data_IF_049410765541
#
_entry.id   IF_049410765541
#
_cell.length_a   1.000
_cell.length_b   1.000
_cell.length_c   1.000
_cell.angle_alpha   90.00
_cell.angle_beta   90.00
_cell.angle_gamma   90.00
#
_symmetry.space_group_name_H-M   'P 1'
#
loop_
_entity.id
_entity.type
_entity.pdbx_description
1 polymer ?
#
# COMPACT_ATOMS: atom_id res chain seq x y z
N UNK A 1 -17.30 16.04 -5.05
CA UNK A 1 -18.19 15.57 -3.33
C UNK A 1 -17.34 15.37 -2.61
N UNK A 2 -17.49 15.46 -1.33
CA UNK A 2 -16.14 14.96 0.01
C UNK A 2 -16.54 13.21 0.10
N UNK A 3 -15.36 13.03 0.35
CA UNK A 3 -15.76 11.33 1.06
C UNK A 3 -16.39 11.21 2.34
N UNK A 4 -17.19 10.34 1.45
CA UNK A 4 -18.04 9.74 3.01
C UNK A 4 -17.63 9.50 4.22
N UNK A 5 -17.92 9.47 5.27
CA UNK A 5 -17.28 9.26 6.75
C UNK A 5 -18.72 9.40 7.56
N UNK A 6 -18.37 8.16 8.44
CA UNK A 6 -18.89 8.53 9.79
C UNK A 6 -18.46 8.70 11.17
N UNK A 7 -19.11 8.85 12.49
CA UNK A 7 -18.29 8.67 13.53
C UNK A 7 -18.13 7.04 14.28
N UNK A 8 -17.55 6.49 14.73
CA UNK A 8 -17.50 4.84 15.01
C UNK A 8 -18.13 5.44 16.34
N UNK A 9 -19.26 4.47 16.90
CA UNK A 9 -19.56 4.58 17.89
C UNK A 9 -19.17 4.56 19.86
N UNK A 10 -19.22 5.14 20.53
CA UNK A 10 -18.37 5.20 21.65
C UNK A 10 -17.03 5.79 21.06
N UNK A 11 -16.62 6.28 20.32
CA UNK A 11 -15.10 6.81 19.96
C UNK A 11 -15.83 8.60 19.43
N UNK A 12 -15.01 9.09 19.59
CA UNK A 12 -14.24 10.48 19.01
C UNK A 12 -13.57 10.20 17.25
N UNK A 13 -13.10 8.98 17.17
CA UNK A 13 -12.50 8.54 15.78
C UNK A 13 -13.96 8.82 14.44
N UNK A 14 -13.34 9.18 13.64
CA UNK A 14 -13.91 8.74 12.58
C UNK A 14 -13.45 7.55 11.54
N UNK A 15 -14.56 7.12 10.69
CA UNK A 15 -13.98 6.02 9.71
C UNK A 15 -14.77 6.43 8.18
N UNK A 16 -14.16 6.06 7.09
CA UNK A 16 -14.62 6.56 5.90
C UNK A 16 -15.44 4.63 5.28
N UNK A 17 -16.81 5.57 4.73
CA UNK A 17 -17.67 4.48 4.01
C UNK A 17 -17.67 4.37 2.74
N UNK A 18 -17.73 2.94 2.55
CA UNK A 18 -17.71 2.15 0.88
C UNK A 18 -18.50 3.55 0.15
N UNK A 19 -19.86 3.95 0.37
CA UNK A 19 -20.33 5.04 -0.34
C UNK A 19 -21.68 5.71 0.52
N UNK A 20 -22.17 6.97 0.61
CA UNK A 20 -23.23 7.53 1.07
C UNK A 20 -24.48 6.18 1.18
N UNK A 21 -24.57 5.63 0.54
CA UNK A 21 -25.92 4.85 0.34
C UNK A 21 -25.23 3.68 -0.31
N UNK A 22 -25.20 2.37 0.21
CA UNK A 22 -25.27 1.15 -0.17
C UNK A 22 -26.27 0.37 0.20
N UNK A 23 -26.15 -0.82 -0.36
CA UNK A 23 -27.55 -2.04 0.30
C UNK A 23 -26.09 -2.96 1.04
N UNK A 24 -25.86 -3.89 -0.32
CA UNK A 24 -24.56 -4.87 0.23
C UNK A 24 -22.97 -4.35 -0.51
N UNK A 25 -22.33 -5.38 0.01
CA UNK A 25 -21.01 -5.31 -0.54
C UNK A 25 -20.99 -6.79 -1.41
N UNK A 26 -21.06 -6.60 -3.13
CA UNK A 26 -21.19 -7.25 -3.94
C UNK A 26 -20.30 -8.20 -4.39
N UNK A 27 -18.52 -7.42 -3.68
CA UNK A 27 -17.45 -8.23 -4.23
C UNK A 27 -16.52 -8.61 -3.03
N UNK A 28 -15.41 -8.79 -2.78
CA UNK A 28 -14.52 -9.45 -1.76
C UNK A 28 -13.29 -8.05 -1.68
N UNK A 29 -13.82 -6.78 -1.68
CA UNK A 29 -13.09 -5.23 -2.01
C UNK A 29 -13.66 -4.78 -0.87
N UNK A 30 -12.47 -3.66 -0.07
CA UNK A 30 -13.01 -2.85 0.51
C UNK A 30 -13.06 -1.36 -0.15
N UNK A 31 -13.95 -0.98 -0.64
CA UNK A 31 -14.65 0.35 -1.44
C UNK A 31 -14.05 1.35 -0.51
N UNK A 32 -14.20 1.50 0.83
CA UNK A 32 -13.83 2.95 1.73
C UNK A 32 -12.24 3.03 1.31
N UNK A 33 -11.37 2.21 1.08
CA UNK A 33 -10.17 2.15 1.11
C UNK A 33 -9.44 2.61 -0.33
N UNK A 34 -10.35 2.79 -1.07
CA UNK A 34 -10.12 3.31 -2.41
C UNK A 34 -9.98 5.01 -2.38
N UNK A 35 -10.46 5.54 -1.07
CA UNK A 35 -9.76 6.76 -0.86
C UNK A 35 -8.34 6.85 -0.74
N UNK A 36 -7.75 6.16 0.14
CA UNK A 36 -5.97 5.63 -0.10
C UNK A 36 -5.67 5.17 -1.20
N UNK A 37 -5.83 4.20 -1.98
CA UNK A 37 -5.64 3.85 -3.06
C UNK A 37 -6.81 3.27 -3.89
N UNK A 38 -6.79 3.67 -5.38
CA UNK A 38 -5.80 5.06 -5.73
C UNK A 38 -5.82 6.27 -6.10
N UNK A 39 -6.80 6.73 -4.83
CA UNK A 39 -7.43 8.24 -5.26
C UNK A 39 -6.14 8.72 -4.61
N UNK A 40 -5.61 8.47 -3.14
CA UNK A 40 -4.77 9.17 -2.37
C UNK A 40 -5.31 10.24 -1.52
N UNK A 41 -6.36 10.62 -1.62
CA UNK A 41 -7.58 11.51 -0.70
C UNK A 41 -6.72 11.66 0.67
N UNK A 42 -6.19 10.01 1.50
CA UNK A 42 -5.69 9.68 2.86
C UNK A 42 -4.15 9.20 2.62
N UNK A 43 -3.55 9.87 3.64
CA UNK A 43 -1.68 8.86 3.46
C UNK A 43 -1.21 9.90 4.42
N UNK A 44 0.06 9.66 4.72
CA UNK A 44 0.62 10.33 5.23
C UNK A 44 0.85 11.66 4.82
N UNK A 45 0.91 12.48 5.40
CA UNK A 45 1.38 13.78 5.36
C UNK A 45 -0.26 15.08 4.65
N UNK A 46 -1.30 13.85 4.62
CA UNK A 46 -2.47 14.07 4.64
C UNK A 46 -3.52 14.49 5.75
N UNK A 47 -4.37 15.26 5.76
CA UNK A 47 -5.48 15.40 6.76
C UNK A 47 -6.24 14.39 7.03
N UNK A 48 -6.54 13.45 8.27
CA UNK A 48 -7.89 12.80 8.35
C UNK A 48 -7.39 11.18 8.37
N UNK A 49 -5.85 11.21 7.92
CA UNK A 49 -5.49 9.64 8.05
C UNK A 49 -5.79 9.04 9.64
N UNK A 50 -6.26 9.32 11.14
CA UNK A 50 -6.49 8.78 11.75
C UNK A 50 -8.22 7.63 11.44
N UNK A 51 -8.57 8.64 10.21
CA UNK A 51 -10.03 8.12 9.97
C UNK A 51 -10.04 7.14 8.85
N UNK A 52 -8.66 7.30 8.26
CA UNK A 52 -8.23 6.42 7.03
C UNK A 52 -7.71 4.85 7.95
N UNK A 53 -6.88 5.21 9.15
CA UNK A 53 -6.47 3.77 9.85
C UNK A 53 -7.64 3.52 10.42
N UNK A 54 -8.66 3.90 11.15
CA UNK A 54 -9.91 3.44 11.44
C UNK A 54 -11.05 2.56 10.15
N UNK A 55 -10.54 3.09 8.81
CA UNK A 55 -11.52 2.51 8.02
C UNK A 55 -10.44 1.13 8.01
N UNK A 56 -9.25 1.01 7.56
CA UNK A 56 -8.18 0.11 7.06
C UNK A 56 -8.23 -0.89 8.38
N UNK A 57 -8.80 -0.50 9.65
CA UNK A 57 -8.71 -1.24 11.19
C UNK A 57 -9.86 -2.28 10.72
N UNK A 58 -11.26 -1.03 10.10
CA UNK A 58 -12.39 -1.71 10.24
C UNK A 58 -12.69 -2.73 8.89
N UNK A 59 -11.92 -2.69 8.10
CA UNK A 59 -12.38 -3.72 6.90
C UNK A 59 -12.61 -5.18 6.93
N UNK A 60 -13.94 -4.82 5.80
CA UNK A 60 -14.33 -6.24 6.14
C UNK A 60 -13.30 -7.67 5.80
N UNK A 61 -12.89 -7.27 4.43
CA UNK A 61 -12.22 -8.13 3.79
C UNK A 61 -10.34 -8.01 4.01
N UNK A 62 -10.32 -9.09 4.68
CA UNK A 62 -8.94 -8.65 5.80
C UNK A 62 -7.86 -10.13 5.02
N UNK A 63 -7.99 -11.01 3.95
CA UNK A 63 -7.17 -11.57 2.96
C UNK A 63 -6.58 -10.58 2.13
N UNK A 64 -5.00 -10.66 2.36
CA UNK A 64 -4.58 -10.04 1.29
C UNK A 64 -3.79 -11.38 0.53
N UNK A 65 -4.35 -11.03 -0.79
CA UNK A 65 -4.12 -12.33 -1.43
C UNK A 65 -4.93 -11.80 -3.08
N UNK A 66 -4.29 -12.46 -4.57
CA UNK A 66 -4.63 -12.47 -5.27
C UNK A 66 -4.24 -10.46 -6.07
N UNK A 67 -5.47 -9.60 -6.79
CA UNK A 67 -5.42 -8.53 -6.66
C UNK A 67 -5.77 -7.36 -5.56
N UNK A 68 -6.28 -8.19 -4.36
CA UNK A 68 -6.58 -7.32 -3.26
C UNK A 68 -5.22 -6.49 -2.98
N UNK A 69 -5.94 -5.10 -2.64
CA UNK A 69 -5.02 -3.68 -2.62
C UNK A 69 -4.26 -3.90 -1.43
N UNK A 70 -4.91 -4.10 -0.12
CA UNK A 70 -4.33 -4.42 1.80
C UNK A 70 -2.65 -4.17 1.29
N UNK A 71 -2.28 -4.63 0.89
CA UNK A 71 -0.67 -4.59 1.18
C UNK A 71 0.03 -3.22 0.18
N UNK A 72 -0.58 -2.43 -0.93
CA UNK A 72 -0.11 -0.91 -1.02
C UNK A 72 -1.02 -0.26 -0.19
N UNK A 73 -2.40 -0.17 0.45
CA UNK A 73 -2.89 0.49 1.49
C UNK A 73 -2.32 0.76 2.63
N UNK A 74 -1.77 -0.37 3.08
CA UNK A 74 -1.26 -0.25 4.57
C UNK A 74 -0.12 0.29 4.15
N UNK A 75 0.89 0.33 3.24
CA UNK A 75 2.11 0.79 2.85
C UNK A 75 1.92 2.49 3.38
N UNK A 76 0.55 2.55 2.37
CA UNK A 76 0.36 4.29 1.81
C UNK A 76 0.32 5.00 3.13
N UNK A 77 -0.54 4.22 4.38
CA UNK A 77 -0.95 4.22 5.62
C UNK A 77 0.23 4.65 6.50
N UNK A 78 1.50 4.09 6.15
CA UNK A 78 2.63 3.77 6.49
C UNK A 78 2.62 2.81 7.98
N UNK A 79 1.51 1.99 7.80
CA UNK A 79 1.22 0.83 8.70
C UNK A 79 2.30 -0.25 7.92
N UNK A 80 3.70 0.16 8.50
CA UNK A 80 5.15 -0.92 8.00
C UNK A 80 5.01 -2.79 8.22
N UNK A 81 4.55 -3.09 9.48
CA UNK A 81 4.45 -4.39 10.33
C UNK A 81 3.21 -4.97 9.14
N UNK A 82 2.33 -4.72 9.12
CA UNK A 82 0.76 -5.01 8.57
C UNK A 82 1.21 -4.99 6.76
N UNK A 83 2.14 -4.12 6.15
CA UNK A 83 2.25 -4.07 5.21
C UNK A 83 3.17 -5.12 4.40
N UNK A 84 4.10 -5.35 5.42
CA UNK A 84 5.22 -6.68 5.62
C UNK A 84 4.29 -7.82 5.30
N UNK A 85 4.09 -7.63 6.43
CA UNK A 85 3.06 -9.17 6.47
C UNK A 85 2.30 -9.69 4.96
N UNK A 86 1.59 -8.34 4.73
CA UNK A 86 0.73 -8.18 3.45
C UNK A 86 1.10 -8.88 2.19
N UNK A 87 2.75 -8.24 2.10
CA UNK A 87 3.65 -8.46 1.33
C UNK A 87 3.73 -9.80 1.22
N UNK A 88 4.30 -10.44 2.14
CA UNK A 88 5.28 -12.17 2.32
C UNK A 88 4.26 -12.66 2.13
N UNK A 89 2.69 -12.43 2.51
CA UNK A 89 1.53 -13.53 1.52
C UNK A 89 1.36 -13.56 1.06
N UNK A 90 1.40 -12.27 -0.06
CA UNK A 90 1.49 -12.24 -1.17
C UNK A 90 2.29 -13.21 -2.15
N UNK A 91 3.55 -12.97 -2.14
CA UNK A 91 4.57 -13.79 -2.50
C UNK A 91 4.44 -15.31 -1.68
N UNK A 92 4.24 -15.14 -1.04
CA UNK A 92 4.40 -16.92 -0.40
C UNK A 92 3.13 -17.84 -0.84
N UNK A 93 1.97 -17.47 -1.28
CA UNK A 93 1.18 -18.10 -1.60
C UNK A 93 0.74 -18.23 -2.88
N UNK A 94 1.16 -19.34 -3.41
CA UNK A 94 1.15 -19.99 -4.54
C UNK A 94 0.12 -20.87 -4.98
N UNK A 95 -0.26 -20.97 -5.67
CA UNK A 95 -1.25 -21.70 -6.55
C UNK A 95 -0.64 -22.92 -6.79
N UNK A 96 -0.91 -24.45 -6.09
CA UNK A 96 -0.63 -25.83 -6.51
C UNK A 96 -0.12 -25.78 -7.87
N UNK A 97 -0.78 -25.82 -8.61
CA UNK A 97 -1.01 -25.88 -10.19
C UNK A 97 -0.46 -25.06 -11.52
N UNK A 98 0.28 -23.69 -10.62
CA UNK A 98 0.83 -22.88 -11.42
C UNK A 98 2.34 -23.56 -11.55
N UNK A 99 2.71 -23.24 -12.80
CA UNK A 99 3.91 -23.76 -13.05
C UNK A 99 5.30 -22.64 -13.21
N UNK A 100 4.58 -21.05 -13.11
CA UNK A 100 5.47 -20.09 -12.32
C UNK A 100 4.34 -19.12 -11.61
N UNK A 101 4.81 -19.64 -10.40
CA UNK A 101 3.98 -19.10 -9.27
C UNK A 101 4.77 -17.22 -9.24
N UNK A 102 5.87 -17.11 -9.31
CA UNK A 102 6.14 -15.88 -9.20
C UNK A 102 5.88 -14.62 -10.25
N UNK A 103 5.44 -15.33 -11.38
CA UNK A 103 5.32 -14.51 -12.57
C UNK A 103 4.02 -14.06 -12.47
N UNK A 104 2.94 -15.54 -12.54
CA UNK A 104 1.21 -15.41 -12.29
C UNK A 104 0.82 -14.67 -11.46
N UNK A 105 1.80 -14.51 -10.15
CA UNK A 105 1.52 -14.41 -8.76
C UNK A 105 0.33 -15.17 -8.17
N UNK A 106 1.02 -14.98 -6.72
CA UNK A 106 0.19 -15.66 -5.80
C UNK A 106 -1.46 -15.59 -5.99
N UNK A 107 -2.03 -16.94 -5.67
CA UNK A 107 -3.56 -16.66 -5.71
C UNK A 107 -4.06 -15.74 -6.81
N UNK A 108 -4.06 -16.29 -7.90
CA UNK A 108 -4.54 -16.16 -9.10
C UNK A 108 -6.16 -17.13 -8.88
N UNK A 109 -6.74 -15.89 -9.66
CA UNK A 109 -8.40 -16.16 -10.22
C UNK A 109 -8.51 -16.38 -11.78
N UNK A 110 -7.27 -15.77 -12.64
CA UNK A 110 -7.69 -15.88 -14.01
C UNK A 110 -6.00 -15.82 -14.59
N UNK A 111 -6.03 -16.61 -15.37
CA UNK A 111 -4.57 -16.85 -16.62
C UNK A 111 -4.72 -16.22 -17.70
N UNK A 112 -3.43 -15.35 -18.00
CA UNK A 112 -2.65 -14.95 -17.44
C UNK A 112 -2.72 -13.33 -16.47
N UNK A 113 -2.69 -13.86 -15.27
CA UNK A 113 -2.92 -12.65 -14.33
C UNK A 113 -1.65 -11.73 -13.84
N UNK A 114 -1.16 -10.36 -14.46
CA UNK A 114 -0.40 -10.02 -13.83
C UNK A 114 -0.73 -8.80 -12.41
N UNK A 115 -2.10 -8.43 -12.47
CA UNK A 115 -2.01 -7.69 -11.26
C UNK A 115 -2.10 -8.44 -10.17
N UNK A 116 -2.24 -9.36 -9.78
CA UNK A 116 -1.93 -10.25 -8.68
C UNK A 116 -0.41 -10.14 -8.29
N UNK A 117 0.35 -10.02 -9.42
CA UNK A 117 2.23 -10.22 -9.08
C UNK A 117 2.27 -9.18 -8.67
N UNK A 118 1.46 -7.84 -9.48
CA UNK A 118 1.96 -6.63 -9.13
C UNK A 118 1.47 -6.28 -8.05
N UNK A 119 0.73 -6.23 -7.51
CA UNK A 119 0.29 -5.68 -6.05
C UNK A 119 1.13 -5.62 -4.85
N UNK A 120 1.90 -6.53 -4.60
CA UNK A 120 2.96 -6.72 -4.12
C UNK A 120 4.08 -6.19 -4.43
N UNK A 121 4.63 -6.26 -5.49
CA UNK A 121 5.85 -5.01 -6.01
C UNK A 121 5.35 -3.86 -6.13
N UNK A 122 4.04 -3.27 -6.02
CA UNK A 122 3.52 -2.15 -5.88
C UNK A 122 3.82 -1.67 -4.71
N UNK A 123 3.60 -2.46 -3.66
CA UNK A 123 3.12 -2.51 -2.37
C UNK A 123 5.07 -1.98 -1.68
N UNK A 124 5.75 -2.80 -2.23
CA UNK A 124 6.91 -2.99 -2.07
C UNK A 124 7.59 -1.62 -2.70
N UNK A 125 6.88 -0.86 -3.01
CA UNK A 125 7.76 0.44 -3.92
C UNK A 125 7.58 1.29 -2.82
N UNK A 126 5.79 1.39 -2.74
CA UNK A 126 5.46 2.36 -1.58
C UNK A 126 6.40 2.00 -0.07
N UNK A 127 6.22 1.01 0.09
CA UNK A 127 7.12 0.96 1.63
C UNK A 127 8.40 1.49 1.66
N UNK A 128 9.34 1.44 0.35
CA UNK A 128 10.55 2.46 0.23
C UNK A 128 10.62 3.55 0.09
N UNK A 129 9.36 4.27 -0.51
CA UNK A 129 9.37 5.70 -1.34
C UNK A 129 8.22 6.01 -1.82
N UNK A 130 7.92 7.19 -0.92
CA UNK A 130 6.12 7.53 -1.85
C UNK A 130 6.85 8.96 -2.23
N UNK A 131 5.51 9.60 -2.34
CA UNK A 131 5.81 10.80 -3.03
C UNK A 131 4.42 11.86 -2.82
N UNK A 132 4.00 12.86 -2.25
CA UNK A 132 3.37 13.90 -2.16
C UNK A 132 3.49 14.71 -2.51
N UNK A 133 2.97 15.47 -4.00
CA UNK A 133 3.71 16.98 -4.52
C UNK A 133 4.87 16.79 -4.52
N UNK A 134 5.50 17.85 -4.01
CA UNK A 134 7.31 17.79 -4.19
C UNK A 134 8.23 16.96 -3.23
N UNK A 135 7.26 16.32 -1.99
CA UNK A 135 7.87 15.98 -1.31
C UNK A 135 8.09 14.57 -1.36
N UNK A 136 9.75 13.67 -1.27
CA UNK A 136 9.71 12.24 -1.10
C UNK A 136 10.13 12.02 0.12
N UNK A 137 9.28 10.86 0.53
CA UNK A 137 9.29 9.88 1.69
C UNK A 137 10.04 8.57 1.91
N UNK A 138 10.87 8.75 2.27
CA UNK A 138 12.04 7.78 2.37
C UNK A 138 11.35 6.80 3.38
N UNK A 139 11.21 5.17 3.26
CA UNK A 139 11.24 4.16 3.82
C UNK A 139 10.01 4.47 5.20
N UNK A 140 8.82 5.04 4.47
CA UNK A 140 7.72 5.44 5.30
C UNK A 140 7.19 4.29 5.62
N UNK A 141 6.85 3.23 5.09
CA UNK A 141 6.29 1.90 5.81
C UNK A 141 7.27 0.98 5.68
N UNK A 142 8.39 1.08 5.85
CA UNK A 142 9.69 0.09 5.69
C UNK A 142 9.90 -0.79 6.86
N UNK A 143 10.33 -2.07 7.33
CA UNK A 143 10.50 -3.00 8.64
C UNK A 143 11.50 -2.34 8.76
N UNK A 144 12.32 -2.17 10.09
CA UNK A 144 13.71 -1.61 10.54
C UNK A 144 14.44 -2.92 10.16
N UNK A 145 13.71 -4.27 10.11
CA UNK A 145 14.27 -5.52 10.27
C UNK A 145 15.10 -5.90 8.60
N UNK A 146 14.89 -5.19 7.86
CA UNK A 146 15.01 -5.31 6.40
C UNK A 146 15.67 -4.45 5.94
N UNK A 147 16.74 -5.32 5.01
CA UNK A 147 17.85 -4.70 4.54
C UNK A 147 17.26 -4.44 2.85
N UNK A 148 17.56 -3.42 2.16
CA UNK A 148 17.52 -3.30 0.68
C UNK A 148 18.50 -2.82 -0.14
N UNK A 149 18.67 -2.90 -1.29
CA UNK A 149 19.26 -1.89 -2.46
C UNK A 149 18.51 -1.66 -3.02
N UNK A 150 18.06 -0.59 -3.18
CA UNK A 150 16.55 0.19 -4.28
C UNK A 150 17.10 1.06 -5.30
N UNK A 151 16.41 0.85 -6.51
CA UNK A 151 16.29 2.03 -6.95
C UNK A 151 15.11 2.53 -7.36
N UNK A 152 14.54 3.31 -8.18
CA UNK A 152 13.24 3.54 -8.03
C UNK A 152 12.60 5.11 -8.11
N UNK A 153 11.63 5.45 -9.08
CA UNK A 153 11.74 6.41 -9.90
C UNK A 153 10.53 6.70 -9.05
N UNK A 154 10.52 9.13 -8.86
CA UNK A 154 9.57 9.55 -8.58
C UNK A 154 8.79 10.57 -9.46
N UNK A 155 8.13 11.08 -9.54
CA UNK A 155 7.58 12.67 -10.24
C UNK A 155 8.73 12.93 -10.78
N UNK A 156 8.54 13.94 -11.75
CA UNK A 156 9.39 14.91 -12.17
C UNK A 156 10.58 14.26 -12.45
N UNK A 157 10.83 13.18 -13.32
CA UNK A 157 12.39 13.11 -13.50
C UNK A 157 13.01 12.15 -12.70
N UNK A 158 12.88 12.48 -11.63
CA UNK A 158 13.34 12.13 -10.28
C UNK A 158 13.89 10.42 -10.10
N UNK A 159 15.21 9.84 -9.91
CA UNK A 159 15.32 8.69 -9.72
C UNK A 159 15.90 8.60 -7.92
N UNK A 160 15.26 8.11 -7.24
CA UNK A 160 16.28 7.51 -6.06
C UNK A 160 16.54 6.54 -5.61
N UNK A 161 17.98 6.22 -5.15
CA UNK A 161 19.13 4.89 -5.25
C UNK A 161 19.12 5.25 -3.95
N UNK A 162 19.26 3.93 -3.03
CA UNK A 162 19.14 3.98 -1.33
C UNK A 162 19.59 2.47 -1.37
N UNK A 163 20.28 1.76 -0.07
CA UNK A 163 20.76 1.31 0.17
C UNK A 163 20.32 1.41 2.03
N UNK A 164 19.71 0.29 2.28
CA UNK A 164 18.95 0.49 3.88
C UNK A 164 19.31 -0.55 4.19
N UNK A 165 20.22 -0.60 5.67
CA UNK A 165 20.93 -1.87 6.71
C UNK A 165 20.26 -1.18 7.88
N UNK A 166 19.44 -2.35 8.75
CA UNK A 166 19.13 -2.27 10.06
C UNK A 166 17.95 -1.26 10.37
N UNK A 167 17.34 -0.97 9.26
CA UNK A 167 16.67 0.57 9.71
C UNK A 167 16.88 1.79 9.38
N UNK A 168 18.26 1.91 8.62
CA UNK A 168 18.78 2.96 8.58
C UNK A 168 19.28 2.96 6.98
N UNK A 169 19.16 3.89 6.40
CA UNK A 169 19.92 4.60 4.79
C UNK A 169 21.27 5.22 5.35
N UNK A 170 22.24 4.05 4.81
CA UNK A 170 23.22 3.96 4.84
C UNK A 170 24.15 4.67 3.24
N UNK A 171 23.28 4.31 2.12
CA UNK A 171 23.55 5.50 1.05
C UNK A 171 22.38 5.84 0.55
N UNK A 172 22.69 6.93 -0.08
CA UNK A 172 21.57 8.16 -0.54
C UNK A 172 21.79 7.90 -2.06
N UNK A 173 21.08 8.29 -3.19
CA UNK A 173 21.55 9.38 -4.20
C UNK A 173 20.36 9.44 -5.32
N UNK A 174 20.05 10.92 -5.44
CA UNK A 174 18.96 11.06 -6.19
C UNK A 174 19.44 11.85 -7.04
N UNK A 175 18.70 11.80 -8.69
CA UNK A 175 19.00 12.58 -9.65
C UNK A 175 17.51 12.88 -10.20
N UNK A 176 17.47 14.32 -10.69
CA UNK A 176 18.64 14.79 -10.39
C UNK A 176 19.05 15.98 -8.91
N UNK A 177 20.29 15.91 -9.00
CA UNK A 177 20.68 16.27 -7.76
C UNK A 177 19.80 17.97 -7.00
N UNK A 178 19.71 18.54 -8.05
CA UNK A 178 18.61 19.59 -7.14
C UNK A 178 17.14 18.93 -6.17
N UNK A 179 16.62 17.66 -6.50
CA UNK A 179 15.97 16.96 -5.80
C UNK A 179 16.46 16.63 -4.80
N UNK A 180 17.62 16.63 -4.29
CA UNK A 180 17.65 15.74 -3.03
C UNK A 180 17.19 16.50 -2.07
#
# INVERSE_FOLDING_TARGET
>A
PPVPTRCIPHTRRGTILPAAEYDELANCENPELYAVFPYRLFGLFRPGIDTAHAAYEMRLFRKSGGWQQDAIQSALLGLGDEAARCVKENFLECHGGSRFPAFWGPNYDWIPDMDHGSVACVALQRMLVQYDGDALLLLPAWPKAWNADFRLHAPRNTVVEGRVENGKIVRLAVTPPERE
#
